data_IF_950580136118
#
_entry.id   IF_950580136118
#
_cell.length_a   1.000
_cell.length_b   1.000
_cell.length_c   1.000
_cell.angle_alpha   90.00
_cell.angle_beta   90.00
_cell.angle_gamma   90.00
#
_symmetry.space_group_name_H-M   'P 1'
#
loop_
_entity.id
_entity.type
_entity.pdbx_description
1 polymer ?
#
# COMPACT_ATOMS: atom_id res chain seq x y z
N UNK A 1 -19.83 -11.59 19.18
CA UNK A 1 -19.23 -11.89 18.02
C UNK A 1 -19.82 -11.68 16.96
N UNK A 2 -19.83 -11.53 15.34
CA UNK A 2 -20.18 -11.18 13.69
C UNK A 2 -21.37 -11.21 13.67
N UNK A 3 -22.27 -10.60 13.23
CA UNK A 3 -23.38 -10.68 12.54
C UNK A 3 -23.33 -10.87 11.00
N UNK A 4 -24.24 -11.66 10.56
CA UNK A 4 -24.67 -11.28 8.93
C UNK A 4 -24.47 -9.93 8.37
N UNK A 5 -24.74 -8.99 8.74
CA UNK A 5 -24.64 -7.60 8.10
C UNK A 5 -23.42 -7.43 8.40
N UNK A 6 -22.78 -7.45 9.50
CA UNK A 6 -21.09 -6.85 9.88
C UNK A 6 -20.41 -7.59 8.97
N UNK A 7 -20.64 -9.26 8.91
CA UNK A 7 -19.84 -10.05 8.05
C UNK A 7 -19.41 -9.71 6.87
N UNK A 8 -21.04 -9.09 5.98
CA UNK A 8 -21.20 -8.41 4.66
C UNK A 8 -20.47 -7.05 4.68
N UNK A 9 -20.50 -6.27 5.64
CA UNK A 9 -19.79 -4.85 5.71
C UNK A 9 -17.73 -5.25 5.58
N UNK A 10 -18.02 -6.41 6.42
CA UNK A 10 -16.27 -6.08 6.43
C UNK A 10 -15.59 -6.55 4.99
N UNK A 11 -16.58 -7.97 4.68
CA UNK A 11 -15.76 -8.33 3.10
C UNK A 11 -15.90 -7.33 2.06
N UNK A 12 -16.82 -6.07 1.95
CA UNK A 12 -17.16 -5.33 1.06
C UNK A 12 -15.61 -4.86 0.66
N UNK A 13 -15.31 -4.67 -1.16
CA UNK A 13 -14.52 -3.97 -1.57
C UNK A 13 -14.49 -2.16 -0.97
N UNK A 14 -13.16 -2.18 -0.50
CA UNK A 14 -12.92 -0.67 -0.27
C UNK A 14 -13.40 0.36 -1.35
N UNK A 15 -14.08 1.50 -0.94
CA UNK A 15 -14.83 2.40 -1.94
C UNK A 15 -13.44 3.53 -1.85
N UNK A 16 -13.13 3.66 -3.56
CA UNK A 16 -12.42 4.35 -4.06
C UNK A 16 -11.78 5.72 -3.34
N UNK A 17 -12.98 6.46 -3.02
CA UNK A 17 -13.10 7.45 -2.50
C UNK A 17 -12.79 8.18 -1.09
N UNK A 18 -12.59 6.96 -0.17
CA UNK A 18 -12.03 7.02 0.84
C UNK A 18 -10.69 6.99 0.93
N UNK A 19 -10.23 6.24 -0.29
CA UNK A 19 -8.82 6.54 0.06
C UNK A 19 -7.99 7.28 -0.42
N UNK A 20 -6.83 8.05 0.43
CA UNK A 20 -5.82 9.34 0.48
C UNK A 20 -4.57 8.41 0.12
N UNK A 21 -3.69 9.23 -0.82
CA UNK A 21 -2.32 9.18 -1.42
C UNK A 21 -1.47 10.05 0.08
N UNK A 22 -0.29 9.70 0.14
CA UNK A 22 0.68 10.56 0.41
C UNK A 22 1.64 10.41 -0.25
N UNK A 23 2.80 11.03 -0.71
CA UNK A 23 3.67 11.28 -0.85
C UNK A 23 4.95 11.07 -0.05
N UNK A 24 6.16 10.08 -0.20
CA UNK A 24 6.86 9.89 1.05
C UNK A 24 8.34 8.76 0.04
N UNK A 25 9.23 10.10 0.11
CA UNK A 25 10.72 9.41 -0.59
C UNK A 25 10.13 9.11 -2.24
N UNK A 26 9.53 10.12 -3.25
CA UNK A 26 8.72 9.73 -4.49
C UNK A 26 8.10 8.43 -4.42
N UNK A 27 7.58 7.89 -3.62
CA UNK A 27 6.69 6.70 -3.40
C UNK A 27 5.31 7.30 -3.15
N UNK A 28 4.11 7.20 -4.13
CA UNK A 28 2.71 7.12 -3.74
C UNK A 28 2.39 6.12 -2.55
N UNK A 29 1.98 6.33 -1.66
CA UNK A 29 1.41 5.16 -0.27
C UNK A 29 0.12 5.72 -0.23
N UNK A 30 -1.14 4.64 -0.55
CA UNK A 30 -2.34 4.84 0.09
C UNK A 30 -2.28 4.51 1.24
N UNK A 31 -3.63 5.30 1.89
CA UNK A 31 -3.80 5.30 3.06
C UNK A 31 -5.37 5.47 3.49
N UNK A 32 -5.67 4.91 4.72
CA UNK A 32 -7.29 5.64 4.91
C UNK A 32 -7.02 6.82 6.30
N UNK A 33 -7.70 7.95 6.09
CA UNK A 33 -7.68 8.81 7.58
C UNK A 33 -8.28 8.18 8.75
N UNK A 34 -8.04 9.17 9.62
CA UNK A 34 -7.71 8.40 11.32
C UNK A 34 -9.74 8.37 11.10
N UNK A 35 -10.57 9.28 11.07
CA UNK A 35 -11.92 9.42 11.26
C UNK A 35 -12.54 8.65 10.12
N UNK A 36 -12.46 8.42 9.06
CA UNK A 36 -12.54 7.69 8.29
C UNK A 36 -12.74 5.87 8.79
N UNK A 37 -11.81 5.54 9.18
CA UNK A 37 -11.70 4.20 9.94
C UNK A 37 -12.52 4.53 11.21
N UNK A 38 -12.32 5.37 11.77
CA UNK A 38 -13.47 5.53 13.49
C UNK A 38 -14.86 5.39 12.64
N UNK A 39 -15.26 6.28 11.94
CA UNK A 39 -16.62 6.38 11.45
C UNK A 39 -16.90 4.77 10.84
N UNK A 40 -16.26 4.02 9.86
CA UNK A 40 -16.22 2.46 9.62
C UNK A 40 -16.89 1.75 10.92
N UNK A 41 -15.73 2.30 11.79
CA UNK A 41 -15.80 1.33 13.31
C UNK A 41 -17.72 1.19 13.42
N UNK A 42 -17.64 2.67 13.65
CA UNK A 42 -19.57 2.84 14.44
C UNK A 42 -20.44 2.74 13.88
N UNK A 43 -20.12 2.34 12.89
CA UNK A 43 -21.18 1.85 11.19
C UNK A 43 -21.26 0.25 11.12
N UNK A 44 -20.03 -0.13 11.64
CA UNK A 44 -19.85 -1.18 11.66
C UNK A 44 -20.21 -2.47 12.21
N UNK A 45 -19.56 -1.75 13.86
CA UNK A 45 -19.51 -2.53 14.83
C UNK A 45 -20.87 -1.55 15.82
N UNK A 46 -21.27 -0.55 15.74
CA UNK A 46 -22.06 0.29 16.52
C UNK A 46 -21.65 1.24 17.65
N UNK A 47 -21.54 1.80 17.93
CA UNK A 47 -21.36 3.02 18.96
C UNK A 47 -20.79 2.42 20.57
N UNK A 48 -21.29 1.10 20.84
CA UNK A 48 -21.27 0.99 21.79
C UNK A 48 -20.55 -0.47 21.66
N UNK A 49 -20.64 -0.81 20.87
CA UNK A 49 -20.10 -2.21 20.27
C UNK A 49 -18.17 -2.44 20.64
N UNK A 50 -18.00 -1.29 20.38
CA UNK A 50 -16.56 -1.40 19.97
C UNK A 50 -15.60 -0.50 20.97
N UNK A 51 -14.36 -0.96 21.12
CA UNK A 51 -13.25 0.12 22.42
C UNK A 51 -12.08 0.08 22.04
N UNK A 52 -11.34 0.75 22.17
CA UNK A 52 -9.76 0.57 21.84
C UNK A 52 -9.37 1.28 23.38
N UNK A 53 -7.82 0.87 23.31
CA UNK A 53 -7.49 1.64 24.68
C UNK A 53 -5.79 1.34 23.89
N UNK A 54 -4.93 2.60 24.59
CA UNK A 54 -3.75 2.88 24.76
C UNK A 54 -3.00 1.90 25.12
N UNK A 55 -2.53 0.78 25.04
CA UNK A 55 -1.81 0.20 25.78
C UNK A 55 -0.73 0.14 26.25
N UNK A 56 0.41 0.62 25.49
CA UNK A 56 1.88 1.30 24.90
C UNK A 56 1.65 3.15 24.74
N UNK A 57 2.72 3.69 25.25
CA UNK A 57 3.19 4.91 24.38
C UNK A 57 4.37 5.02 25.13
N UNK A 58 5.55 4.74 23.77
CA UNK A 58 6.61 5.35 24.53
C UNK A 58 7.53 6.18 23.63
N UNK A 59 8.27 7.23 23.74
CA UNK A 59 9.28 8.03 23.19
C UNK A 59 10.18 6.74 22.70
N UNK A 60 10.68 6.63 21.50
CA UNK A 60 11.85 5.66 21.08
C UNK A 60 13.47 6.59 20.65
N UNK A 61 12.69 7.83 20.42
CA UNK A 61 13.80 8.37 19.68
C UNK A 61 14.29 10.18 19.93
N UNK A 62 15.27 10.73 19.63
CA UNK A 62 14.88 12.39 19.70
C UNK A 62 16.09 12.55 19.28
N UNK A 63 16.03 13.44 18.09
CA UNK A 63 17.36 14.35 17.36
C UNK A 63 16.53 16.04 16.85
N UNK A 64 17.97 16.52 16.69
CA UNK A 64 17.77 17.84 16.03
C UNK A 64 18.46 17.55 14.58
N UNK A 65 17.65 18.06 13.39
CA UNK A 65 18.08 17.73 12.16
C UNK A 65 18.56 18.83 11.47
N UNK A 66 18.97 18.91 10.32
CA UNK A 66 19.47 20.20 9.61
C UNK A 66 19.17 21.78 9.96
N UNK A 67 17.64 20.93 9.62
CA UNK A 67 16.73 22.63 9.99
C UNK A 67 16.81 23.32 11.16
N UNK A 68 17.27 23.11 12.47
CA UNK A 68 17.54 22.82 13.75
C UNK A 68 16.22 22.93 14.21
N UNK A 69 15.44 21.94 13.50
CA UNK A 69 13.69 21.24 14.23
C UNK A 69 14.17 19.71 15.16
N UNK A 70 13.18 19.68 15.93
CA UNK A 70 13.45 18.82 17.15
C UNK A 70 12.70 17.92 16.24
N UNK A 71 13.45 16.18 16.17
CA UNK A 71 12.63 15.47 15.97
C UNK A 71 12.48 14.07 16.80
N UNK A 72 11.19 14.15 17.26
CA UNK A 72 10.93 13.17 18.05
C UNK A 72 9.83 11.84 17.18
N UNK A 73 10.08 10.41 17.85
CA UNK A 73 9.34 9.09 17.31
C UNK A 73 8.87 8.63 18.40
N UNK A 74 7.60 8.51 18.31
CA UNK A 74 7.12 7.36 19.42
C UNK A 74 6.44 6.26 18.74
N UNK A 75 6.57 5.18 20.15
CA UNK A 75 5.92 3.91 19.00
C UNK A 75 4.59 3.41 20.26
N UNK A 76 3.25 3.18 19.89
CA UNK A 76 2.11 3.14 20.54
C UNK A 76 1.53 1.55 20.36
N UNK A 77 1.06 1.15 21.21
CA UNK A 77 0.71 -0.45 21.29
C UNK A 77 -0.80 0.00 21.56
N UNK A 78 -1.75 -0.08 20.41
CA UNK A 78 -3.44 -0.01 20.72
C UNK A 78 -4.04 -1.33 20.47
N UNK A 79 -4.52 -1.98 21.49
CA UNK A 79 -5.59 -2.69 21.61
C UNK A 79 -6.96 -2.81 21.20
N UNK A 80 -7.65 -2.95 20.38
CA UNK A 80 -9.43 -3.01 19.35
C UNK A 80 -9.92 -3.84 20.53
N UNK A 81 -11.01 -3.83 21.08
CA UNK A 81 -11.85 -4.60 21.75
C UNK A 81 -13.18 -4.52 20.80
N UNK A 82 -13.88 -5.70 20.31
CA UNK A 82 -14.88 -5.55 19.63
C UNK A 82 -16.22 -6.26 20.54
N UNK A 83 -17.38 -5.73 20.94
CA UNK A 83 -18.61 -7.12 21.51
C UNK A 83 -19.46 -7.71 20.53
N UNK A 84 -20.18 -8.28 21.01
CA UNK A 84 -22.14 -8.27 20.04
C UNK A 84 -22.65 -7.25 20.86
N UNK A 85 -23.84 -8.23 20.07
CA UNK A 85 -24.80 -7.09 20.61
C UNK A 85 -25.52 -6.84 22.43
N UNK A 86 -25.28 -8.46 22.64
CA UNK A 86 -25.15 -8.34 24.23
C UNK A 86 -24.51 -8.40 24.90
N UNK A 87 -22.94 -8.00 24.61
CA UNK A 87 -21.45 -7.86 25.51
C UNK A 87 -21.37 -9.24 26.29
N UNK A 88 -21.72 -10.76 25.62
CA UNK A 88 -21.93 -12.03 26.16
C UNK A 88 -20.13 -12.15 25.68
N UNK A 89 -20.29 -11.75 24.21
CA UNK A 89 -18.40 -12.35 23.72
C UNK A 89 -17.55 -11.11 23.28
N UNK A 90 -16.63 -11.23 23.54
CA UNK A 90 -15.63 -10.56 22.64
C UNK A 90 -14.61 -10.76 22.03
N UNK A 91 -14.00 -10.20 21.13
CA UNK A 91 -12.49 -10.41 20.49
C UNK A 91 -11.89 -9.13 20.95
N UNK A 92 -10.54 -9.31 20.38
CA UNK A 92 -9.90 -8.39 20.34
C UNK A 92 -8.58 -8.39 19.51
N UNK A 93 -7.52 -7.35 18.96
CA UNK A 93 -6.91 -7.20 17.84
C UNK A 93 -6.01 -6.29 18.47
N UNK A 94 -4.48 -6.30 18.48
CA UNK A 94 -3.77 -5.21 18.81
C UNK A 94 -2.30 -5.35 17.63
N UNK A 95 -1.86 -4.17 17.62
CA UNK A 95 -0.94 -4.29 16.96
C UNK A 95 -0.36 -2.65 17.50
N UNK A 96 1.19 -2.26 16.48
CA UNK A 96 1.72 -1.73 16.67
C UNK A 96 1.72 -0.28 15.51
N UNK A 97 2.06 1.03 16.29
CA UNK A 97 1.84 1.96 15.52
C UNK A 97 3.09 2.82 15.39
N UNK A 98 3.36 4.01 15.00
CA UNK A 98 4.54 4.99 14.53
C UNK A 98 4.03 6.61 14.35
N UNK A 99 4.89 6.97 15.03
CA UNK A 99 4.66 8.50 14.79
C UNK A 99 5.98 9.40 14.76
N UNK A 100 5.99 10.23 13.83
CA UNK A 100 7.18 11.30 14.11
C UNK A 100 6.71 12.51 14.33
N UNK A 101 7.31 13.28 15.16
CA UNK A 101 6.97 14.86 14.76
C UNK A 101 8.13 15.59 14.51
N UNK A 102 7.79 16.50 13.90
CA UNK A 102 9.20 17.49 13.65
C UNK A 102 8.54 18.96 13.30
N UNK A 103 9.02 19.50 14.46
CA UNK A 103 9.19 20.71 15.04
C UNK A 103 9.76 21.87 15.49
N UNK A 104 9.92 22.90 16.05
CA UNK A 104 10.68 23.90 16.35
C UNK A 104 10.68 23.76 17.61
N UNK A 105 9.50 23.61 18.37
CA UNK A 105 9.36 23.29 19.71
C UNK A 105 9.06 21.75 20.38
N UNK A 106 9.73 21.64 20.94
CA UNK A 106 9.98 19.88 21.70
C UNK A 106 8.22 19.61 21.95
N UNK A 107 7.86 20.48 22.25
CA UNK A 107 6.23 20.11 22.62
C UNK A 107 5.21 19.77 21.85
N UNK A 108 5.46 20.21 20.50
CA UNK A 108 4.59 20.51 19.61
C UNK A 108 5.18 19.09 18.60
N UNK A 109 6.49 18.96 18.56
CA UNK A 109 7.22 17.59 18.46
C UNK A 109 6.17 16.12 19.19
N UNK A 110 6.60 16.54 20.58
CA UNK A 110 6.46 15.35 21.53
C UNK A 110 4.58 15.22 20.88
N UNK A 111 3.64 16.10 20.79
CA UNK A 111 2.20 15.98 20.21
C UNK A 111 1.86 15.44 19.50
N UNK A 112 2.22 16.14 18.31
CA UNK A 112 2.31 15.68 16.79
C UNK A 112 2.89 14.00 16.85
N UNK A 113 3.48 13.44 17.36
CA UNK A 113 4.73 12.13 17.51
C UNK A 113 3.57 11.20 18.39
N UNK A 114 3.38 12.03 19.30
CA UNK A 114 2.69 10.74 19.86
C UNK A 114 1.07 10.34 19.49
N UNK A 115 0.68 11.51 19.08
CA UNK A 115 -1.07 11.49 18.48
C UNK A 115 -0.71 11.22 17.15
N UNK A 116 0.38 11.04 16.08
CA UNK A 116 0.02 10.51 15.09
C UNK A 116 0.56 8.60 15.65
N UNK A 117 1.35 8.26 16.38
CA UNK A 117 1.74 6.94 16.47
C UNK A 117 0.24 6.52 17.45
N UNK A 118 -0.33 6.51 18.02
CA UNK A 118 -1.66 6.00 19.09
C UNK A 118 -2.44 5.69 17.09
N UNK A 119 -2.52 7.27 16.30
CA UNK A 119 -3.83 7.11 15.36
C UNK A 119 -3.26 5.98 14.31
N UNK A 120 -1.72 5.51 14.04
CA UNK A 120 -1.62 4.68 13.42
C UNK A 120 -1.51 3.33 14.07
N UNK A 121 -1.25 3.01 15.21
CA UNK A 121 -1.85 1.67 15.94
C UNK A 121 -3.08 1.54 15.75
N UNK A 122 -4.12 2.35 15.94
CA UNK A 122 -5.17 1.72 16.36
C UNK A 122 -5.85 1.41 14.53
N UNK A 123 -5.48 2.17 13.89
CA UNK A 123 -5.92 1.85 11.86
C UNK A 123 -5.07 0.74 11.98
N UNK A 124 -4.08 0.37 12.08
CA UNK A 124 -3.47 -1.13 11.70
C UNK A 124 -4.24 -2.29 12.80
N UNK A 125 -4.76 -2.13 13.89
CA UNK A 125 -5.16 -3.18 14.58
C UNK A 125 -6.42 -3.34 13.91
N UNK A 126 -7.22 -2.19 13.73
CA UNK A 126 -8.51 -2.37 12.78
C UNK A 126 -8.85 -2.95 11.81
N UNK A 127 -7.29 -3.02 10.90
CA UNK A 127 -7.15 -3.58 9.08
C UNK A 127 -7.49 -4.78 9.70
N UNK A 128 -6.93 -5.51 10.54
CA UNK A 128 -7.11 -6.86 10.80
C UNK A 128 -8.95 -7.66 10.55
N UNK A 129 -9.07 -6.88 10.82
CA UNK A 129 -11.04 -6.77 10.88
C UNK A 129 -11.37 -7.63 9.61
N UNK A 130 -11.17 -6.48 8.16
CA UNK A 130 -11.71 -6.49 6.92
C UNK A 130 -10.96 -5.66 6.25
N UNK A 131 -11.77 -5.32 4.84
CA UNK A 131 -10.98 -4.73 3.60
C UNK A 131 -11.35 -3.11 4.38
N UNK A 132 -12.67 -2.81 4.93
CA UNK A 132 -13.05 -1.47 5.10
C UNK A 132 -12.41 -0.54 5.83
N UNK A 133 -11.46 -1.40 7.07
CA UNK A 133 -10.24 -0.63 7.56
C UNK A 133 -8.80 -0.76 6.71
N UNK A 134 -9.08 -0.82 5.11
CA UNK A 134 -7.58 -0.83 4.39
C UNK A 134 -7.06 -1.92 4.13
N UNK A 135 -6.99 -3.30 4.35
CA UNK A 135 -6.49 -4.53 4.28
C UNK A 135 -5.87 -4.56 3.11
N UNK A 136 -6.96 -4.12 1.99
CA UNK A 136 -6.74 -4.37 0.57
C UNK A 136 -5.49 -3.54 -0.01
N UNK A 137 -5.20 -2.13 0.98
CA UNK A 137 -4.32 -1.53 0.66
C UNK A 137 -2.88 -2.02 0.58
N UNK A 138 -2.66 -3.12 1.38
CA UNK A 138 -1.43 -3.83 1.24
C UNK A 138 -1.31 -4.88 0.08
N UNK A 139 -2.06 -4.98 -0.52
CA UNK A 139 -2.10 -5.69 -1.43
C UNK A 139 -1.51 -5.16 -2.79
N UNK A 140 -0.25 -5.76 -2.83
CA UNK A 140 0.39 -4.83 -4.00
C UNK A 140 0.13 -5.59 -5.53
N UNK A 141 -0.57 -6.50 -5.95
CA UNK A 141 -1.56 -6.81 -6.93
C UNK A 141 -2.35 -5.40 -7.42
N UNK A 142 -3.10 -4.87 -6.39
CA UNK A 142 -3.70 -3.80 -6.71
C UNK A 142 -3.22 -2.35 -7.21
N UNK A 143 -2.75 -1.92 -7.89
CA UNK A 143 -2.67 -0.97 -8.19
C UNK A 143 -3.72 0.44 -8.52
N UNK A 144 -3.68 0.87 -6.79
CA UNK A 144 -4.72 1.61 -6.78
C UNK A 144 -4.31 3.31 -7.42
N UNK A 145 -4.97 3.37 -8.59
CA UNK A 145 -5.34 5.04 -9.49
C UNK A 145 -6.25 5.39 -8.60
N UNK A 146 -6.48 5.99 -8.10
CA UNK A 146 -7.02 7.59 -7.63
C UNK A 146 -7.84 7.90 -9.24
N UNK A 147 -8.79 7.96 -9.35
CA UNK A 147 -9.89 7.88 -10.85
C UNK A 147 -9.92 9.54 -10.96
N UNK A 148 -9.31 10.60 -10.26
CA UNK A 148 -9.59 11.88 -10.45
C UNK A 148 -8.61 12.23 -11.62
N UNK A 149 -7.68 11.85 -11.87
CA UNK A 149 -6.75 11.67 -12.69
C UNK A 149 -6.88 11.17 -14.33
N UNK A 150 -8.22 11.32 -14.73
CA UNK A 150 -8.60 11.87 -15.96
C UNK A 150 -9.93 11.70 -16.97
N UNK A 151 -10.25 13.19 -16.58
CA UNK A 151 -11.30 13.49 -17.42
C UNK A 151 -11.02 14.56 -18.46
N UNK A 152 -10.59 14.12 -19.54
CA UNK A 152 -9.94 14.47 -20.51
C UNK A 152 -9.36 13.23 -21.46
N UNK A 153 -9.94 12.51 -22.16
CA UNK A 153 -9.57 12.25 -23.67
C UNK A 153 -10.74 11.14 -23.65
N UNK A 154 -12.12 11.50 -24.62
CA UNK A 154 -12.68 10.09 -25.59
C UNK A 154 -11.91 9.87 -26.82
N UNK A 155 -11.31 8.77 -26.69
CA UNK A 155 -10.71 8.83 -28.36
C UNK A 155 -10.84 7.10 -28.20
N UNK A 156 -12.06 6.55 -28.53
CA UNK A 156 -12.45 5.08 -29.28
C UNK A 156 -11.45 4.05 -28.86
N UNK A 157 -11.46 3.05 -27.96
CA UNK A 157 -11.14 1.64 -29.01
C UNK A 157 -12.33 0.20 -27.94
N UNK A 158 -13.29 0.03 -29.15
CA UNK A 158 -14.03 -0.99 -29.37
C UNK A 158 -12.83 -2.48 -29.05
N UNK A 159 -12.78 -2.87 -28.38
CA UNK A 159 -12.57 -4.33 -28.49
C UNK A 159 -13.25 -5.35 -26.83
N UNK A 160 -14.49 -6.13 -26.93
CA UNK A 160 -15.16 -6.92 -27.12
C UNK A 160 -13.78 -8.62 -26.63
N UNK A 161 -14.17 -9.13 -24.87
CA UNK A 161 -14.02 -10.60 -25.05
C UNK A 161 -14.10 -11.22 -23.97
N UNK A 162 -15.45 -11.88 -23.38
CA UNK A 162 -15.26 -12.67 -22.35
C UNK A 162 -14.62 -13.63 -21.25
N UNK A 163 -15.84 -13.28 -20.30
CA UNK A 163 -15.78 -14.37 -19.07
C UNK A 163 -15.32 -15.34 -19.51
N UNK A 164 -14.49 -16.67 -18.58
CA UNK A 164 -14.80 -17.65 -18.18
C UNK A 164 -14.38 -17.73 -16.68
N UNK A 165 -14.76 -18.52 -15.61
CA UNK A 165 -14.46 -18.80 -14.35
C UNK A 165 -13.67 -20.05 -14.78
N UNK A 166 -12.57 -19.84 -13.64
CA UNK A 166 -11.61 -20.75 -13.33
C UNK A 166 -11.62 -21.11 -11.56
N UNK A 167 -11.92 -22.19 -11.20
CA UNK A 167 -11.42 -22.17 -9.20
C UNK A 167 -10.06 -23.05 -8.89
N UNK A 168 -8.85 -22.35 -8.00
CA UNK A 168 -7.86 -22.59 -7.84
C UNK A 168 -6.99 -23.91 -7.82
N UNK A 169 -6.03 -23.90 -8.38
CA UNK A 169 -5.35 -25.32 -7.99
C UNK A 169 -3.77 -24.96 -7.64
N UNK A 170 -3.28 -25.21 -6.63
CA UNK A 170 -2.21 -25.38 -5.93
C UNK A 170 -1.23 -26.02 -6.41
N UNK A 171 -0.34 -25.29 -7.12
CA UNK A 171 0.73 -26.19 -7.99
C UNK A 171 2.08 -25.23 -7.61
N UNK A 172 2.84 -25.25 -6.71
CA UNK A 172 4.62 -24.97 -6.65
C UNK A 172 5.40 -24.47 -7.88
N UNK A 173 5.59 -23.25 -8.11
CA UNK A 173 6.58 -23.10 -9.31
C UNK A 173 7.85 -22.41 -9.14
N UNK A 174 8.28 -23.22 -9.67
CA UNK A 174 10.21 -22.32 -10.01
C UNK A 174 9.22 -20.90 -10.76
N UNK A 175 10.81 -19.85 -10.86
CA UNK A 175 10.36 -18.70 -11.43
C UNK A 175 11.36 -19.00 -13.07
N UNK A 176 9.87 -18.58 -13.93
CA UNK A 176 10.14 -18.36 -14.92
C UNK A 176 9.16 -17.16 -15.32
N UNK A 177 9.28 -16.15 -15.38
CA UNK A 177 8.64 -14.93 -15.15
C UNK A 177 8.22 -14.62 -17.21
N UNK A 178 7.34 -15.04 -17.40
CA UNK A 178 6.78 -14.52 -18.76
C UNK A 178 7.23 -13.04 -19.56
N UNK A 179 7.42 -13.32 -20.81
CA UNK A 179 7.79 -11.95 -21.48
C UNK A 179 6.78 -10.77 -20.69
N UNK A 180 5.97 -11.08 -21.15
CA UNK A 180 4.47 -9.86 -20.65
C UNK A 180 4.55 -9.24 -19.63
N UNK A 181 5.17 -10.18 -18.43
CA UNK A 181 5.28 -9.88 -16.74
C UNK A 181 6.27 -8.95 -16.45
N UNK A 182 7.33 -9.11 -17.86
CA UNK A 182 8.64 -8.31 -17.94
C UNK A 182 8.68 -6.78 -18.23
N UNK A 183 7.86 -6.81 -19.02
CA UNK A 183 7.35 -5.41 -20.08
C UNK A 183 6.19 -4.66 -18.85
N UNK A 184 5.11 -5.43 -18.60
CA UNK A 184 4.60 -4.64 -17.59
C UNK A 184 5.02 -3.95 -16.47
N UNK A 185 6.09 -5.04 -15.65
CA UNK A 185 7.03 -4.69 -14.66
C UNK A 185 7.83 -3.36 -15.02
N UNK A 186 8.79 -3.32 -16.36
CA UNK A 186 9.22 -2.16 -16.62
C UNK A 186 8.15 -0.85 -16.74
N UNK A 187 7.35 -0.75 -17.44
CA UNK A 187 6.21 0.04 -17.51
C UNK A 187 5.73 0.53 -16.24
N UNK A 188 5.69 -0.38 -15.53
CA UNK A 188 4.97 0.06 -13.70
C UNK A 188 5.95 1.43 -12.99
N UNK A 189 7.74 0.97 -14.09
CA UNK A 189 8.33 2.00 -12.95
C UNK A 189 8.71 2.99 -13.77
N UNK A 190 7.77 3.38 -14.83
CA UNK A 190 7.86 4.37 -15.61
C UNK A 190 9.01 4.13 -17.11
N UNK A 191 9.33 3.27 -17.41
CA UNK A 191 10.32 2.63 -17.97
C UNK A 191 9.85 2.00 -19.76
N UNK A 192 10.03 2.39 -20.73
CA UNK A 192 9.48 1.75 -22.04
C UNK A 192 10.90 0.58 -22.50
N UNK A 193 10.31 -0.27 -22.90
CA UNK A 193 10.94 -1.24 -24.29
C UNK A 193 10.91 -1.12 -25.40
N UNK A 194 12.47 -0.33 -26.25
CA UNK A 194 12.59 -0.74 -27.68
C UNK A 194 13.19 -1.36 -27.92
N UNK A 195 12.25 -2.42 -29.18
CA UNK A 195 13.45 -3.95 -29.98
C UNK A 195 14.25 -3.04 -30.66
N UNK A 196 15.61 -3.26 -31.02
CA UNK A 196 16.38 -2.69 -32.10
C UNK A 196 17.54 -4.25 -32.39
N UNK A 197 17.79 -4.31 -33.42
CA UNK A 197 19.01 -6.11 -33.68
C UNK A 197 18.39 -6.94 -33.15
N UNK A 198 17.73 -7.15 -32.30
CA UNK A 198 17.40 -8.46 -31.99
C UNK A 198 17.53 -7.88 -30.11
N UNK A 199 17.72 -6.77 -29.68
CA UNK A 199 17.53 -6.70 -28.25
C UNK A 199 16.53 -5.92 -27.78
N UNK A 200 16.62 -6.02 -26.54
CA UNK A 200 15.32 -5.27 -26.02
C UNK A 200 16.16 -3.88 -25.31
N UNK A 201 15.94 -2.84 -25.81
CA UNK A 201 16.55 -1.89 -24.90
C UNK A 201 15.80 -0.79 -23.83
N UNK A 202 16.46 -0.55 -22.64
CA UNK A 202 15.19 0.05 -21.95
C UNK A 202 15.20 1.23 -21.76
N UNK A 203 14.68 2.43 -21.87
CA UNK A 203 14.59 3.88 -22.13
C UNK A 203 13.36 4.17 -21.03
N UNK A 204 13.50 5.46 -20.56
CA UNK A 204 12.71 6.41 -20.02
C UNK A 204 13.60 7.08 -18.90
N UNK A 205 12.87 7.65 -17.97
CA UNK A 205 13.88 8.73 -16.66
C UNK A 205 14.39 8.07 -16.12
N UNK A 206 15.75 8.26 -15.28
CA UNK A 206 15.96 8.29 -14.18
C UNK A 206 16.44 6.15 -14.45
N UNK A 207 16.22 5.89 -15.42
CA UNK A 207 16.70 4.08 -15.92
C UNK A 207 17.85 3.53 -14.77
N UNK A 208 18.74 4.60 -14.35
CA UNK A 208 20.25 4.09 -13.52
C UNK A 208 19.75 4.01 -12.40
N UNK A 209 18.69 4.67 -11.81
CA UNK A 209 17.80 4.72 -10.26
C UNK A 209 17.42 3.16 -10.17
N UNK A 210 17.00 2.86 -11.42
CA UNK A 210 16.13 1.72 -11.56
C UNK A 210 17.02 0.21 -11.65
N UNK A 211 18.27 0.73 -11.90
CA UNK A 211 19.43 -0.40 -12.49
C UNK A 211 19.16 -2.41 -11.27
N UNK A 212 18.32 -2.05 -9.97
CA UNK A 212 18.44 -3.42 -9.67
C UNK A 212 17.09 -4.39 -9.89
N UNK A 213 16.33 -3.41 -10.15
CA UNK A 213 15.30 -3.98 -10.87
C UNK A 213 15.71 -4.66 -12.11
N UNK A 214 15.85 -3.84 -13.25
CA UNK A 214 16.34 -3.81 -14.34
C UNK A 214 17.62 -5.22 -14.60
N UNK A 215 18.52 -4.85 -14.05
CA UNK A 215 19.38 -6.63 -13.30
C UNK A 215 18.47 -7.79 -13.25
N UNK A 216 17.44 -7.54 -12.09
CA UNK A 216 16.47 -9.12 -12.02
C UNK A 216 15.96 -9.14 -13.37
N UNK A 217 15.23 -8.27 -13.62
CA UNK A 217 14.80 -9.19 -15.49
C UNK A 217 15.73 -9.54 -16.78
N UNK A 218 16.85 -9.65 -15.95
CA UNK A 218 18.13 -10.06 -16.91
C UNK A 218 18.61 -9.63 -18.20
N UNK A 219 18.76 -7.71 -17.61
CA UNK A 219 18.70 -6.93 -18.57
C UNK A 219 20.46 -6.85 -18.51
N UNK A 220 21.31 -6.41 -19.03
CA UNK A 220 22.38 -5.97 -18.78
C UNK A 220 22.97 -4.17 -18.91
N UNK A 221 24.16 -3.80 -18.50
CA UNK A 221 23.99 -2.84 -19.20
C UNK A 221 25.28 -2.47 -20.02
N UNK A 222 25.23 -2.11 -21.17
CA UNK A 222 26.76 -1.59 -21.90
C UNK A 222 26.84 -0.08 -21.42
N UNK A 223 28.47 0.11 -21.02
CA UNK A 223 29.09 1.10 -20.77
C UNK A 223 29.53 2.05 -22.18
N UNK A 224 29.26 1.29 -23.71
CA UNK A 224 29.81 2.19 -24.67
C UNK A 224 28.46 3.01 -24.65
N UNK A 225 27.39 2.29 -25.19
CA UNK A 225 25.89 2.98 -25.28
C UNK A 225 25.50 3.65 -23.79
N UNK A 226 25.71 3.00 -22.93
CA UNK A 226 24.87 3.64 -21.68
C UNK A 226 23.31 3.51 -21.42
N UNK A 227 23.32 1.98 -22.32
CA UNK A 227 21.78 1.02 -22.04
C UNK A 227 21.50 0.04 -21.59
N UNK A 228 20.70 0.01 -21.03
CA UNK A 228 20.51 -1.38 -20.54
C UNK A 228 19.75 -2.58 -21.69
N UNK A 229 20.15 -3.67 -21.76
CA UNK A 229 19.58 -4.21 -22.92
C UNK A 229 19.62 -6.19 -22.57
N UNK A 230 18.59 -6.55 -23.19
CA UNK A 230 18.48 -7.97 -23.29
C UNK A 230 18.15 -8.63 -24.59
N UNK A 231 19.52 -9.59 -25.01
CA UNK A 231 19.03 -10.25 -26.09
C UNK A 231 17.85 -11.24 -26.25
N UNK A 232 16.76 -11.08 -27.49
CA UNK A 232 15.94 -11.82 -27.50
C UNK A 232 16.47 -13.45 -28.11
N UNK A 233 16.08 -13.95 -27.38
CA UNK A 233 16.14 -15.67 -27.73
C UNK A 233 15.58 -15.62 -29.10
N UNK A 234 16.05 -16.14 -30.01
CA UNK A 234 15.49 -16.71 -31.21
C UNK A 234 14.37 -17.81 -31.04
N UNK A 235 14.98 -18.80 -30.03
CA UNK A 235 14.12 -20.24 -29.69
C UNK A 235 12.70 -20.68 -29.17
N UNK A 236 11.89 -19.10 -29.14
CA UNK A 236 10.16 -19.65 -28.67
C UNK A 236 9.62 -19.47 -29.38
N UNK A 237 9.13 -20.22 -30.64
CA UNK A 237 7.68 -20.36 -31.35
C UNK A 237 7.39 -21.65 -30.98
#
# INVERSE_FOLDING_TARGET
MFNEKQTKALQKELDSSRIRIREKANIKLPYLEGFDVIDAANYIFGFGNWSYSTVLLEQVSQETNNNQNVVICYKAIVKVDIFDLDHSKHIFRQDVGFGTGVAKSPAEAHENSAKEAVTDALKRSLRTFGNQFGNSLYDKSRNYVPQNAQQNNLSKATVSLHKQEQKPNFYTRQNNLSQTDEQTTLQNLGLDIVQRNGFLLVTGKDVFSKKDTIKSLGFRWDNGSKQWYKAINPNVA
#
